data_IF_815776395744
#
_entry.id   IF_815776395744
#
_cell.length_a   1.000
_cell.length_b   1.000
_cell.length_c   1.000
_cell.angle_alpha   90.00
_cell.angle_beta   90.00
_cell.angle_gamma   90.00
#
_symmetry.space_group_name_H-M   'P 1'
#
loop_
_entity.id
_entity.type
_entity.pdbx_description
1 polymer ?
#
# COMPACT_ATOMS: atom_id res chain seq x y z
N UNK A 1 -8.30 -0.01 -0.87
CA UNK A 1 -7.73 -0.43 0.25
C UNK A 1 -6.89 -2.06 0.22
N UNK A 2 -6.66 -2.30 1.43
CA UNK A 2 -6.08 -3.48 1.45
C UNK A 2 -6.66 -4.16 2.86
N UNK A 3 -6.91 -5.48 2.52
CA UNK A 3 -7.39 -6.42 3.80
C UNK A 3 -6.39 -8.23 3.19
N UNK A 4 -5.85 -8.91 4.46
CA UNK A 4 -5.54 -9.86 4.39
C UNK A 4 -4.41 -10.00 3.31
N UNK A 5 -3.59 -9.56 3.29
CA UNK A 5 -2.71 -8.94 1.98
C UNK A 5 -2.86 -8.80 0.24
N UNK A 6 -4.40 -8.39 -0.02
CA UNK A 6 -5.25 -8.71 -0.86
C UNK A 6 -4.66 -6.54 -0.88
N UNK A 7 -4.93 -6.52 -2.53
CA UNK A 7 -5.38 -4.66 -3.10
C UNK A 7 -6.61 -4.55 -3.56
N UNK A 8 -7.13 -3.79 -2.98
CA UNK A 8 -8.58 -3.96 -3.80
C UNK A 8 -8.42 -1.99 -4.21
N UNK A 9 -8.69 -2.25 -5.30
CA UNK A 9 -9.05 -0.89 -6.66
C UNK A 9 -10.29 -0.91 -6.36
N UNK A 10 -10.61 0.23 -5.96
CA UNK A 10 -12.75 0.54 -5.26
C UNK A 10 -13.33 1.58 -5.99
N UNK A 11 -12.10 2.24 -6.76
CA UNK A 11 -12.73 3.27 -7.54
C UNK A 11 -11.76 4.18 -8.20
N UNK A 12 -11.22 4.87 -9.67
CA UNK A 12 -11.27 5.34 -10.56
C UNK A 12 -11.51 6.67 -10.71
N UNK A 13 -11.35 7.72 -11.43
CA UNK A 13 -11.36 8.87 -11.94
C UNK A 13 -10.17 9.17 -12.74
N UNK A 14 -10.52 10.01 -13.55
CA UNK A 14 -9.48 11.13 -14.39
C UNK A 14 -10.36 12.46 -14.39
N UNK A 15 -9.12 13.26 -14.10
CA UNK A 15 -9.72 14.86 -14.26
C UNK A 15 -9.14 15.37 -15.55
N UNK A 16 -9.69 16.38 -16.36
CA UNK A 16 -9.05 17.25 -17.21
C UNK A 16 -8.80 18.62 -17.27
N UNK A 17 -9.14 19.14 -16.04
CA UNK A 17 -9.05 20.61 -15.52
C UNK A 17 -7.96 20.35 -14.29
N UNK A 18 -6.70 20.52 -14.30
CA UNK A 18 -5.94 19.87 -13.50
C UNK A 18 -6.00 20.47 -12.07
N UNK A 19 -5.59 20.94 -11.71
CA UNK A 19 -6.18 21.19 -10.32
C UNK A 19 -6.54 22.21 -9.80
N UNK A 20 -8.31 22.72 -11.03
CA UNK A 20 -9.36 23.52 -10.15
C UNK A 20 -9.97 23.04 -9.12
N UNK A 21 -10.54 23.67 -8.43
CA UNK A 21 -11.14 23.70 -7.23
C UNK A 21 -12.09 22.48 -6.98
N UNK A 22 -12.94 22.46 -8.40
CA UNK A 22 -13.85 21.24 -8.78
C UNK A 22 -13.19 20.32 -8.28
N UNK A 23 -12.00 19.74 -9.37
CA UNK A 23 -11.14 18.41 -9.56
C UNK A 23 -10.92 18.29 -8.13
N UNK A 24 -9.97 19.62 -7.24
CA UNK A 24 -9.74 19.45 -5.74
C UNK A 24 -10.58 18.98 -4.84
N UNK A 25 -11.91 19.68 -5.17
CA UNK A 25 -13.28 18.86 -4.18
C UNK A 25 -13.55 17.68 -4.25
N UNK A 26 -13.99 17.30 -5.77
CA UNK A 26 -13.90 16.06 -6.37
C UNK A 26 -13.14 14.89 -5.85
N UNK A 27 -12.04 14.78 -5.71
CA UNK A 27 -11.03 13.86 -5.23
C UNK A 27 -10.97 13.66 -3.54
N UNK A 28 -11.78 14.88 -2.84
CA UNK A 28 -11.24 15.29 -1.48
C UNK A 28 -13.02 14.24 -1.48
N UNK A 29 -14.10 14.39 -1.76
CA UNK A 29 -15.27 13.67 -1.87
C UNK A 29 -15.26 12.59 -2.02
N UNK A 30 -14.32 11.85 -3.11
CA UNK A 30 -14.24 10.42 -3.27
C UNK A 30 -13.04 9.99 -1.90
N UNK A 31 -12.10 10.53 -1.64
CA UNK A 31 -11.63 9.69 -0.32
C UNK A 31 -12.53 9.97 0.92
N UNK A 32 -13.60 11.18 1.39
CA UNK A 32 -14.48 10.92 2.51
C UNK A 32 -15.05 9.80 1.79
N UNK A 33 -15.89 9.62 0.77
CA UNK A 33 -17.00 8.51 0.07
C UNK A 33 -16.38 7.22 0.86
N UNK A 34 -14.94 6.40 0.12
CA UNK A 34 -14.41 5.33 0.38
C UNK A 34 -13.29 5.39 2.00
N UNK A 35 -13.53 6.47 2.95
CA UNK A 35 -12.91 6.16 4.24
C UNK A 35 -11.37 6.61 4.15
N UNK A 36 -10.74 6.83 3.54
CA UNK A 36 -9.49 6.93 3.28
C UNK A 36 -9.03 7.48 3.58
N UNK A 37 -7.39 7.23 4.41
CA UNK A 37 -7.16 7.40 5.56
C UNK A 37 -6.10 8.68 4.64
N UNK A 38 -5.56 8.54 3.82
CA UNK A 38 -4.36 8.91 3.09
C UNK A 38 -4.60 9.07 2.00
N UNK A 39 -4.07 10.82 1.45
CA UNK A 39 -4.07 11.19 -0.01
C UNK A 39 -2.52 11.47 -0.63
N UNK A 40 -2.20 10.43 -1.74
CA UNK A 40 -0.89 9.93 -2.04
C UNK A 40 -1.09 11.36 -3.13
N UNK A 41 0.29 12.29 -3.52
CA UNK A 41 0.39 13.22 -3.77
C UNK A 41 1.29 13.52 -4.89
N UNK A 42 1.87 12.80 -6.07
CA UNK A 42 2.98 13.07 -6.63
C UNK A 42 3.66 14.53 -6.55
N UNK A 43 4.71 14.19 -6.54
CA UNK A 43 5.55 15.84 -6.15
C UNK A 43 6.36 15.99 -7.23
N UNK A 44 5.80 16.40 -8.49
CA UNK A 44 6.76 16.53 -9.32
C UNK A 44 7.21 18.15 -9.71
N UNK A 45 6.36 19.00 -8.89
CA UNK A 45 6.75 20.30 -8.72
C UNK A 45 6.16 21.14 -7.84
N UNK A 46 6.81 21.74 -6.78
CA UNK A 46 6.56 23.05 -5.81
C UNK A 46 6.31 22.19 -4.68
N UNK A 47 7.33 21.59 -4.34
CA UNK A 47 7.59 21.02 -3.08
C UNK A 47 6.33 20.97 -1.93
N UNK A 48 5.18 20.53 -1.78
CA UNK A 48 4.10 20.56 -0.74
C UNK A 48 3.31 21.74 -1.38
N UNK A 49 3.52 22.36 -2.47
CA UNK A 49 2.34 23.12 -2.95
C UNK A 49 0.78 22.23 -3.13
N UNK A 50 0.97 21.31 -3.79
CA UNK A 50 -0.14 20.74 -3.80
C UNK A 50 -0.56 20.42 -3.00
N UNK A 51 -0.36 19.70 -1.80
CA UNK A 51 -0.95 19.40 -0.38
C UNK A 51 -1.38 20.67 0.21
N UNK A 52 -0.80 21.63 0.29
CA UNK A 52 -1.58 22.57 0.55
C UNK A 52 -3.20 22.86 0.16
N UNK A 53 -2.82 22.67 -1.54
CA UNK A 53 -4.44 23.14 -1.87
C UNK A 53 -5.21 22.36 -1.19
N UNK A 54 -4.94 21.37 -1.20
CA UNK A 54 -5.98 20.10 -0.43
C UNK A 54 -6.41 20.17 1.12
N UNK A 55 -5.89 21.56 1.67
CA UNK A 55 -6.30 21.31 2.99
C UNK A 55 -7.02 22.48 2.99
N UNK A 56 -7.60 23.03 2.24
CA UNK A 56 -9.04 24.09 2.33
C UNK A 56 -9.86 22.89 2.20
N UNK A 57 -10.20 22.46 1.22
CA UNK A 57 -10.67 21.13 0.89
C UNK A 57 -11.33 20.32 1.62
N UNK A 58 -10.35 19.57 2.18
CA UNK A 58 -10.15 18.86 3.02
C UNK A 58 -11.10 18.95 4.43
N UNK A 59 -10.83 20.62 4.65
CA UNK A 59 -11.13 21.33 5.70
C UNK A 59 -12.48 21.63 5.65
N UNK A 60 -13.39 21.88 4.70
CA UNK A 60 -14.17 22.81 4.52
C UNK A 60 -15.46 21.28 4.49
N UNK A 61 -14.78 20.47 3.71
CA UNK A 61 -15.63 18.81 3.66
C UNK A 61 -15.24 17.70 4.89
N UNK A 62 -14.66 18.45 5.85
CA UNK A 62 -14.61 17.43 7.00
C UNK A 62 -14.19 16.22 6.98
N UNK A 63 -13.35 15.81 5.65
CA UNK A 63 -12.83 14.67 5.62
C UNK A 63 -11.83 14.52 6.41
N UNK A 64 -11.53 13.41 7.08
CA UNK A 64 -10.42 12.46 7.95
C UNK A 64 -9.31 11.57 7.07
N UNK A 65 -8.25 12.62 6.11
CA UNK A 65 -7.78 12.47 5.48
C UNK A 65 -6.50 12.88 5.87
N UNK A 66 -5.22 12.05 5.39
CA UNK A 66 -3.99 13.33 5.19
C UNK A 66 -3.26 12.92 3.72
N UNK A 67 -2.68 14.27 3.82
CA UNK A 67 -1.92 14.38 2.18
C UNK A 67 -0.33 13.97 2.15
N UNK A 68 -0.07 13.27 1.96
CA UNK A 68 1.41 12.97 1.98
C UNK A 68 1.94 12.72 0.47
N UNK A 69 3.24 13.51 0.44
CA UNK A 69 4.01 13.55 -1.01
C UNK A 69 4.44 12.34 -1.02
N UNK A 70 4.50 11.88 -2.38
CA UNK A 70 5.30 11.01 -3.10
C UNK A 70 6.52 10.78 -3.98
N UNK A 71 7.71 10.85 -4.15
CA UNK A 71 8.44 11.19 -5.26
C UNK A 71 9.09 9.87 -5.69
N UNK A 72 9.49 9.98 -7.01
CA UNK A 72 10.05 8.43 -7.73
C UNK A 72 11.26 8.85 -8.22
N UNK A 73 12.42 8.21 -8.03
CA UNK A 73 13.34 8.51 -8.96
C UNK A 73 13.39 7.89 -9.77
N UNK A 74 12.92 6.35 -9.62
CA UNK A 74 12.80 5.38 -11.06
C UNK A 74 12.20 5.68 -12.00
N UNK A 75 12.98 5.23 -13.33
CA UNK A 75 12.06 5.43 -14.92
C UNK A 75 10.94 5.19 -14.91
N UNK A 76 10.00 5.95 -15.25
CA UNK A 76 8.44 5.43 -15.09
C UNK A 76 7.69 4.08 -15.39
N UNK A 77 7.99 3.97 -15.95
CA UNK A 77 7.75 2.65 -17.23
C UNK A 77 8.52 1.04 -16.51
N UNK A 78 9.47 1.19 -16.03
CA UNK A 78 9.86 0.05 -15.34
C UNK A 78 9.49 0.20 -13.43
N UNK A 79 9.35 1.29 -13.27
CA UNK A 79 8.69 1.44 -11.99
C UNK A 79 7.03 0.69 -11.91
N UNK A 80 6.71 1.00 -12.85
CA UNK A 80 5.17 0.68 -13.19
C UNK A 80 4.86 -0.83 -13.21
N UNK A 81 5.91 -1.63 -14.05
CA UNK A 81 5.83 -2.98 -14.14
C UNK A 81 6.34 -3.31 -13.49
N UNK A 82 7.68 -3.16 -12.66
CA UNK A 82 8.31 -4.13 -11.28
C UNK A 82 7.19 -3.58 -10.54
N UNK A 83 6.50 -2.88 -9.88
CA UNK A 83 5.47 -2.84 -9.18
C UNK A 83 4.16 -3.64 -9.21
N UNK A 84 3.67 -3.64 -10.18
CA UNK A 84 2.52 -4.32 -10.67
C UNK A 84 2.70 -5.66 -10.75
N UNK A 85 3.59 -6.35 -11.70
CA UNK A 85 3.87 -7.47 -12.12
C UNK A 85 4.33 -8.55 -11.21
N UNK A 86 4.71 -8.30 -9.72
CA UNK A 86 4.74 -9.35 -8.42
C UNK A 86 3.24 -9.21 -8.05
N UNK A 87 2.22 -8.61 -7.59
CA UNK A 87 0.92 -8.14 -7.18
C UNK A 87 0.30 -9.10 -8.19
N UNK A 88 0.33 -9.12 -9.22
CA UNK A 88 -0.90 -9.33 -10.20
C UNK A 88 0.04 -11.15 -10.42
N UNK A 89 0.83 -11.69 -10.28
CA UNK A 89 1.19 -12.65 -10.15
C UNK A 89 1.04 -13.51 -9.24
N UNK A 90 1.04 -12.51 -8.25
CA UNK A 90 0.33 -13.18 -6.58
C UNK A 90 -1.22 -13.62 -6.85
N UNK A 91 -1.60 -12.85 -7.88
CA UNK A 91 -3.44 -12.82 -7.86
C UNK A 91 -4.14 -11.77 -6.55
N UNK A 92 -3.24 -10.73 -6.37
CA UNK A 92 -3.08 -9.72 -4.78
C UNK A 92 -4.15 -8.63 -5.36
N UNK A 93 -4.32 -8.36 -6.55
CA UNK A 93 -4.85 -7.49 -7.21
C UNK A 93 -5.90 -7.39 -7.37
N UNK A 94 -7.18 -7.24 -6.57
CA UNK A 94 -8.56 -7.01 -6.92
C UNK A 94 -9.03 -5.89 -7.61
N UNK A 95 -9.55 -5.60 -8.83
CA UNK A 95 -10.65 -4.35 -8.77
C UNK A 95 -11.76 -4.65 -9.04
N UNK A 96 -12.61 -3.66 -8.49
CA UNK A 96 -14.36 -3.67 -8.51
C UNK A 96 -14.79 -3.44 -10.15
N UNK A 97 -15.43 -4.25 -10.31
CA UNK A 97 -16.34 -4.01 -11.91
C UNK A 97 -16.36 -2.98 -12.38
N UNK A 98 -16.80 -1.78 -11.05
CA UNK A 98 -17.23 -0.63 -11.99
C UNK A 98 -15.75 0.64 -12.37
N UNK A 99 -14.40 -0.01 -11.89
CA UNK A 99 -13.48 0.39 -12.53
C UNK A 99 -13.33 0.46 -13.93
N UNK A 100 -13.56 -0.60 -14.27
CA UNK A 100 -13.38 -1.03 -15.59
C UNK A 100 -14.70 -0.31 -16.30
N UNK A 101 -15.91 -0.52 -15.83
CA UNK A 101 -17.19 0.26 -16.47
C UNK A 101 -16.90 2.06 -16.50
N UNK A 102 -16.50 2.25 -15.61
CA UNK A 102 -16.41 3.90 -15.69
C UNK A 102 -15.03 4.01 -16.49
N UNK A 103 -13.65 3.34 -16.75
CA UNK A 103 -12.71 3.63 -17.48
C UNK A 103 -13.35 3.19 -19.47
N UNK A 104 -13.99 2.53 -19.37
CA UNK A 104 -14.61 2.31 -20.83
C UNK A 104 -15.82 3.80 -21.22
N UNK A 105 -16.29 3.76 -19.87
CA UNK A 105 -17.56 4.57 -20.15
C UNK A 105 -16.82 6.61 -20.56
N UNK A 106 -15.47 6.61 -19.65
CA UNK A 106 -14.79 7.74 -19.87
C UNK A 106 -14.45 8.37 -20.90
N UNK A 107 -14.47 10.09 -20.94
CA UNK A 107 -14.01 10.36 -22.27
C UNK A 107 -14.75 9.81 -23.66
N UNK A 108 -16.39 10.16 -23.51
CA UNK A 108 -17.60 9.74 -24.72
C UNK A 108 -17.14 10.64 -25.79
N UNK A 109 -16.70 11.67 -25.29
CA UNK A 109 -16.88 13.10 -26.81
C UNK A 109 -15.28 13.05 -27.77
N UNK A 110 -14.07 11.73 -27.23
CA UNK A 110 -13.17 11.60 -28.08
C UNK A 110 -13.48 10.82 -29.34
N UNK A 111 -12.91 11.04 -30.00
CA UNK A 111 -12.99 9.60 -31.15
C UNK A 111 -12.36 8.53 -30.76
N UNK A 112 -13.50 6.72 -31.18
CA UNK A 112 -12.48 5.86 -30.50
C UNK A 112 -11.18 5.71 -30.23
N UNK A 113 -10.30 5.70 -31.05
CA UNK A 113 -9.06 5.91 -31.39
C UNK A 113 -8.48 6.14 -30.46
N UNK A 114 -8.38 7.66 -30.26
CA UNK A 114 -7.99 8.86 -29.03
C UNK A 114 -8.04 7.89 -27.39
N UNK A 115 -9.67 7.79 -27.21
CA UNK A 115 -10.28 7.19 -26.29
C UNK A 115 -9.59 5.66 -25.91
N UNK A 116 -9.38 5.17 -26.43
CA UNK A 116 -8.58 3.81 -26.26
C UNK A 116 -7.06 4.38 -25.63
N UNK A 117 -6.35 5.81 -25.74
CA UNK A 117 -5.05 6.15 -25.63
C UNK A 117 -5.11 6.48 -24.02
N UNK A 118 -6.42 6.77 -23.47
CA UNK A 118 -6.67 7.30 -22.20
C UNK A 118 -7.04 6.12 -21.37
N UNK A 119 -7.47 4.77 -21.65
CA UNK A 119 -8.05 3.94 -20.81
C UNK A 119 -7.15 2.97 -20.24
N UNK A 120 -7.36 3.00 -19.19
CA UNK A 120 -6.72 1.98 -18.17
C UNK A 120 -6.42 0.63 -18.73
N UNK A 121 -7.28 0.05 -19.35
CA UNK A 121 -7.27 -1.62 -19.78
C UNK A 121 -6.45 -1.49 -21.00
N UNK A 122 -6.37 -0.03 -22.00
CA UNK A 122 -5.28 0.22 -23.34
C UNK A 122 -4.22 -0.20 -22.89
N UNK A 123 -4.14 1.30 -21.58
CA UNK A 123 -2.53 1.40 -20.96
C UNK A 123 -1.52 0.09 -20.26
N UNK A 124 -2.50 -0.57 -20.41
CA UNK A 124 -2.16 -2.23 -19.40
C UNK A 124 -1.79 -2.66 -20.31
N UNK A 125 -1.89 -2.99 -21.34
CA UNK A 125 -2.42 -4.32 -22.19
C UNK A 125 -0.86 -3.48 -23.11
N UNK A 126 -0.77 -2.32 -23.42
CA UNK A 126 0.71 -1.39 -23.93
C UNK A 126 1.64 -1.38 -23.80
N UNK A 127 1.50 -1.15 -22.25
CA UNK A 127 3.11 -0.93 -21.40
C UNK A 127 3.72 -2.10 -21.55
N UNK A 128 5.27 -1.67 -22.13
CA UNK A 128 6.60 -2.32 -22.00
C UNK A 128 7.88 -1.43 -21.73
N UNK A 129 8.55 -2.20 -21.62
CA UNK A 129 9.90 -1.63 -20.57
C UNK A 129 10.20 -0.31 -21.21
N UNK A 130 10.30 -0.08 -22.21
CA UNK A 130 10.53 0.64 -23.57
C UNK A 130 10.21 2.22 -23.28
N UNK A 131 11.46 2.93 -23.33
CA UNK A 131 10.48 4.29 -22.84
C UNK A 131 9.66 5.03 -23.98
N UNK A 132 8.56 5.79 -23.40
CA UNK A 132 7.66 6.39 -23.97
C UNK A 132 6.67 5.27 -24.40
N UNK A 133 6.71 3.99 -23.96
CA UNK A 133 5.60 2.69 -24.61
C UNK A 133 4.72 3.10 -24.57
N UNK A 134 3.81 4.02 -23.93
CA UNK A 134 2.43 4.79 -23.93
C UNK A 134 2.30 6.02 -23.74
N UNK A 135 1.43 6.68 -24.93
CA UNK A 135 1.43 8.09 -25.11
C UNK A 135 0.61 8.68 -24.09
N UNK A 136 -0.46 8.31 -23.34
CA UNK A 136 -1.21 8.47 -22.11
C UNK A 136 -0.42 7.44 -20.87
N UNK A 137 0.11 7.36 -19.80
CA UNK A 137 0.09 6.40 -18.58
C UNK A 137 -0.35 7.29 -17.63
N UNK A 138 -1.42 8.28 -17.35
CA UNK A 138 -1.35 8.86 -16.00
C UNK A 138 -2.50 7.78 -14.97
N UNK A 139 -3.20 6.92 -16.16
CA UNK A 139 -4.20 5.83 -15.10
C UNK A 139 -3.27 5.00 -14.52
N UNK A 140 -2.72 4.41 -15.44
CA UNK A 140 -1.50 3.22 -15.08
C UNK A 140 -0.39 3.48 -13.98
N UNK A 141 -0.21 4.71 -14.15
CA UNK A 141 0.76 5.37 -13.13
C UNK A 141 0.69 5.63 -11.58
N UNK A 142 -0.85 6.37 -11.55
CA UNK A 142 -1.46 6.49 -10.70
C UNK A 142 -1.70 5.28 -9.85
N UNK A 143 -2.64 4.24 -10.49
CA UNK A 143 -2.79 2.41 -10.07
C UNK A 143 -1.39 1.87 -9.45
N UNK A 144 -0.26 2.11 -10.08
CA UNK A 144 1.33 1.98 -9.80
C UNK A 144 1.59 2.40 -8.20
N UNK A 145 1.37 3.66 -8.50
CA UNK A 145 1.63 4.08 -7.16
C UNK A 145 1.11 4.17 -5.60
N UNK A 146 -0.49 3.76 -5.96
CA UNK A 146 -1.46 3.49 -4.79
C UNK A 146 -0.56 1.72 -4.66
N UNK A 147 -0.36 1.23 -5.07
CA UNK A 147 0.04 0.06 -5.42
C UNK A 147 1.40 -0.22 -4.87
N UNK A 148 2.12 0.49 -5.06
CA UNK A 148 3.32 0.81 -4.07
C UNK A 148 3.42 0.47 -2.78
N UNK A 149 2.83 1.90 -2.76
CA UNK A 149 2.62 2.69 -1.13
C UNK A 149 1.92 1.39 -0.28
N UNK A 150 1.34 0.58 -0.58
CA UNK A 150 0.44 -0.84 -0.18
C UNK A 150 1.68 -1.88 0.00
N UNK A 151 2.38 -1.80 -1.18
CA UNK A 151 3.60 -3.03 -0.86
C UNK A 151 4.16 -2.54 -0.03
N UNK A 152 4.41 -1.48 0.24
CA UNK A 152 5.70 -0.85 1.30
C UNK A 152 4.99 -0.79 2.60
N UNK A 153 3.75 -0.60 3.11
CA UNK A 153 3.07 -0.53 4.11
C UNK A 153 2.85 -1.87 4.94
N UNK A 154 2.86 -2.69 3.83
CA UNK A 154 2.74 -4.42 4.02
C UNK A 154 3.96 -4.73 4.62
N UNK A 155 5.52 -4.61 3.59
CA UNK A 155 6.81 -5.03 4.03
C UNK A 155 7.15 -4.19 5.36
N UNK A 156 6.34 -3.02 5.32
CA UNK A 156 7.24 -2.65 7.24
C UNK A 156 6.18 -3.49 8.19
N UNK A 157 5.17 -3.57 7.92
CA UNK A 157 4.33 -4.20 9.06
C UNK A 157 4.90 -5.70 9.31
N UNK A 158 5.26 -6.31 8.31
CA UNK A 158 5.62 -7.35 8.40
C UNK A 158 7.20 -7.76 9.16
N UNK A 159 7.96 -6.39 9.40
CA UNK A 159 9.02 -6.10 9.61
C UNK A 159 8.93 -6.01 11.59
N UNK A 160 7.78 -5.24 11.55
CA UNK A 160 7.76 -4.43 12.61
C UNK A 160 6.92 -5.97 13.93
N UNK A 161 5.82 -6.66 13.17
CA UNK A 161 5.85 -8.10 13.75
C UNK A 161 6.67 -8.45 14.30
N UNK A 162 7.54 -9.32 13.13
CA UNK A 162 9.00 -9.71 13.02
C UNK A 162 10.01 -9.49 14.22
N UNK A 163 10.20 -8.19 14.56
CA UNK A 163 11.08 -7.53 15.35
C UNK A 163 9.60 -7.43 16.89
N UNK A 164 9.11 -7.18 16.72
CA UNK A 164 8.12 -7.64 18.23
C UNK A 164 8.53 -9.01 18.28
N UNK A 165 8.15 -10.01 17.86
CA UNK A 165 8.10 -11.18 18.21
C UNK A 165 9.40 -11.94 18.76
N UNK A 166 10.76 -11.35 17.63
CA UNK A 166 12.16 -11.72 18.78
C UNK A 166 12.00 -11.01 19.85
N UNK A 167 11.80 -9.77 20.09
CA UNK A 167 11.62 -8.77 21.42
C UNK A 167 11.11 -9.63 22.49
N UNK A 168 9.81 -10.34 21.96
CA UNK A 168 9.12 -11.06 23.16
C UNK A 168 9.74 -12.35 23.32
N UNK A 169 10.45 -13.09 22.51
CA UNK A 169 11.42 -14.26 22.41
C UNK A 169 12.71 -13.63 23.58
N UNK A 170 13.13 -13.16 23.58
CA UNK A 170 14.15 -12.26 24.25
C UNK A 170 13.76 -11.79 25.46
N UNK A 171 12.82 -11.30 26.04
CA UNK A 171 12.27 -11.04 27.06
C UNK A 171 11.74 -12.58 27.93
N UNK A 172 11.09 -13.49 26.93
CA UNK A 172 10.64 -14.43 27.61
C UNK A 172 11.93 -15.75 27.83
N UNK A 173 13.27 -15.40 27.50
CA UNK A 173 14.78 -16.08 27.17
C UNK A 173 15.19 -15.07 28.79
N UNK A 174 14.96 -13.95 28.89
CA UNK A 174 15.70 -13.39 29.92
C UNK A 174 14.66 -13.69 31.48
N UNK A 175 13.40 -13.45 30.93
CA UNK A 175 12.73 -14.05 32.67
C UNK A 175 13.22 -15.07 32.87
N UNK A 176 13.77 -16.71 31.80
CA UNK A 176 13.49 -17.66 31.93
C UNK A 176 14.86 -18.14 32.96
N UNK A 177 16.08 -17.31 32.03
CA UNK A 177 17.23 -17.21 33.00
C UNK A 177 17.10 -16.54 34.47
N UNK A 178 16.68 -15.49 35.00
CA UNK A 178 16.19 -14.84 35.91
C UNK A 178 15.69 -15.87 37.09
N UNK A 179 14.23 -16.54 36.78
CA UNK A 179 13.72 -17.60 37.03
C UNK A 179 14.73 -18.63 37.30
N UNK A 180 15.34 -19.88 36.32
CA UNK A 180 16.11 -20.98 36.54
C UNK A 180 17.21 -20.78 35.94
N UNK A 181 18.04 -20.24 36.74
CA UNK A 181 19.49 -19.61 35.78
C UNK A 181 20.20 -21.09 35.64
N UNK A 182 20.45 -21.81 36.48
CA UNK A 182 21.10 -23.41 36.16
C UNK A 182 20.37 -23.64 35.03
N UNK A 183 19.26 -24.10 35.06
CA UNK A 183 18.64 -24.86 33.69
C UNK A 183 18.98 -24.42 32.21
N UNK A 184 18.93 -22.77 32.44
CA UNK A 184 18.96 -22.27 31.00
C UNK A 184 20.22 -21.75 30.38
N UNK A 185 21.18 -22.20 31.71
CA UNK A 185 22.52 -21.96 30.98
C UNK A 185 23.08 -23.83 30.18
N UNK A 186 21.94 -24.64 30.67
CA UNK A 186 22.55 -26.33 30.33
C UNK A 186 21.39 -26.37 29.10
N UNK A 187 20.38 -25.41 28.83
CA UNK A 187 19.72 -25.73 27.33
C UNK A 187 20.53 -25.04 26.08
N UNK A 188 21.55 -23.71 26.53
CA UNK A 188 22.15 -22.64 25.69
C UNK A 188 23.65 -23.24 25.46
N UNK A 189 24.05 -24.59 26.44
CA UNK A 189 25.46 -25.51 26.05
C UNK A 189 24.94 -26.67 25.25
N UNK A 190 23.66 -27.47 25.67
CA UNK A 190 23.51 -28.27 24.69
C UNK A 190 23.02 -27.75 23.70
N UNK A 191 23.01 -26.50 22.82
CA UNK A 191 22.04 -26.00 21.71
C UNK A 191 20.74 -26.43 21.84
N UNK A 192 20.05 -26.98 22.60
CA UNK A 192 18.64 -27.33 22.62
C UNK A 192 17.75 -26.09 21.99
N UNK A 193 16.78 -26.18 21.51
CA UNK A 193 15.84 -24.92 20.65
C UNK A 193 14.81 -24.42 22.18
N UNK A 194 14.80 -23.09 22.32
CA UNK A 194 14.09 -22.55 23.51
C UNK A 194 12.66 -23.32 23.41
N UNK A 195 11.94 -23.73 22.49
CA UNK A 195 11.02 -24.27 22.54
C UNK A 195 11.01 -25.54 23.62
N UNK A 196 12.07 -26.06 23.93
CA UNK A 196 12.22 -27.18 24.58
C UNK A 196 12.24 -26.57 26.51
N UNK A 197 12.06 -25.62 26.70
CA UNK A 197 11.93 -24.80 27.98
C UNK A 197 10.23 -24.40 28.40
N UNK A 198 9.65 -24.12 27.42
CA UNK A 198 8.03 -24.13 27.81
C UNK A 198 7.53 -24.83 28.19
N UNK A 199 8.34 -26.21 28.63
CA UNK A 199 7.69 -27.45 29.33
C UNK A 199 7.78 -27.37 30.81
N UNK A 200 9.15 -26.34 31.16
CA UNK A 200 9.65 -26.20 32.31
C UNK A 200 8.62 -25.53 33.22
N UNK A 201 7.48 -24.18 32.97
CA UNK A 201 6.75 -23.56 33.52
C UNK A 201 5.57 -24.45 34.14
N UNK A 202 4.86 -25.28 33.60
CA UNK A 202 4.11 -26.38 34.78
C UNK A 202 4.10 -27.28 35.96
N UNK A 203 4.27 -26.22 36.65
CA UNK A 203 4.13 -26.33 38.16
C UNK A 203 2.94 -27.31 38.16
N UNK A 204 3.08 -28.86 38.27
CA UNK A 204 1.28 -29.46 38.86
C UNK A 204 1.89 -29.10 39.80
N UNK A 205 0.70 -28.45 40.22
CA UNK A 205 0.04 -28.30 41.68
C UNK A 205 -0.46 -29.76 42.25
N UNK A 206 -0.07 -30.50 42.88
CA UNK A 206 0.09 -31.50 43.80
C UNK A 206 -1.00 -30.95 45.11
N UNK A 207 -2.49 -30.98 44.38
CA UNK A 207 -3.44 -31.26 45.63
C UNK A 207 -3.58 -32.17 46.57
N UNK A 208 -3.45 -31.74 48.25
CA UNK A 208 -3.03 -32.71 49.01
C UNK A 208 -5.03 -32.81 49.35
#
# INVERSE_FOLDING_TARGET
SQANGYIFVRDMKAFRDGYSDETLSSIVRMAKRYGASRLLVESNFGDGMICELFKRHITQQQASVVTEEIRSTMRKEERIIDTLEPVLNQHKLIMDPKVWEWDYASNPNEPPEKRLEYMLGSQWSRLTRDRNSLRHDDRIDALAMGVQWFVDAIAQSAHKAQAQRKNLEWQAMINAFEEHPHEATDALVLGRSFQSLKHLGTTKVWDW
#
